data_IF_856696399905
#
_entry.id   IF_856696399905
#
_cell.length_a   1.000
_cell.length_b   1.000
_cell.length_c   1.000
_cell.angle_alpha   90.00
_cell.angle_beta   90.00
_cell.angle_gamma   90.00
#
_symmetry.space_group_name_H-M   'P 1'
#
loop_
_entity.id
_entity.type
_entity.pdbx_description
1 polymer ?
#
# COMPACT_ATOMS: atom_id res chain seq x y z
N UNK A 1 1.03 11.88 6.80
CA UNK A 1 0.69 11.73 5.44
C UNK A 1 0.23 12.73 4.80
N UNK A 2 0.57 13.49 3.48
CA UNK A 2 -0.56 14.28 2.84
C UNK A 2 -1.10 13.28 1.72
N UNK A 3 -2.28 13.37 1.72
CA UNK A 3 -3.11 12.95 0.87
C UNK A 3 -3.69 14.26 -0.33
N UNK A 4 -3.51 14.23 -1.80
CA UNK A 4 -4.38 15.19 -2.37
C UNK A 4 -5.24 14.45 -3.70
N UNK A 5 -6.52 14.51 -3.36
CA UNK A 5 -7.77 13.63 -4.27
C UNK A 5 -7.25 14.49 -5.99
N UNK A 6 -6.88 13.32 -6.61
CA UNK A 6 -6.83 13.64 -7.95
C UNK A 6 -7.80 13.24 -8.52
N UNK A 7 -9.01 12.65 -8.45
CA UNK A 7 -10.43 12.27 -9.26
C UNK A 7 -10.71 11.24 -8.94
N UNK A 8 -12.09 10.57 -9.64
CA UNK A 8 -12.79 9.42 -9.70
C UNK A 8 -12.65 8.39 -11.08
N UNK A 9 -12.14 7.35 -10.83
CA UNK A 9 -12.45 6.73 -12.13
C UNK A 9 -13.03 5.15 -12.04
N UNK A 10 -13.56 4.67 -13.30
CA UNK A 10 -14.46 3.47 -13.23
C UNK A 10 -13.07 2.01 -13.20
N UNK A 11 -12.83 1.32 -12.60
CA UNK A 11 -12.05 -0.14 -12.62
C UNK A 11 -12.55 -0.51 -13.59
N UNK A 12 -11.83 -0.51 -15.08
CA UNK A 12 -12.61 -1.37 -16.22
C UNK A 12 -11.82 -2.72 -16.25
N UNK A 13 -12.44 -3.58 -17.27
CA UNK A 13 -11.71 -4.46 -17.85
C UNK A 13 -11.06 -4.01 -19.35
N UNK A 14 -10.12 -4.72 -19.74
CA UNK A 14 -9.22 -3.63 -21.07
C UNK A 14 -10.53 -4.10 -21.99
N UNK A 15 -10.79 -3.03 -22.44
CA UNK A 15 -10.81 -2.90 -24.28
C UNK A 15 -10.68 -1.31 -24.36
N UNK A 16 -10.04 -1.12 -24.73
CA UNK A 16 -10.23 0.28 -25.70
C UNK A 16 -8.72 0.73 -26.58
N UNK A 17 -9.28 1.19 -27.85
CA UNK A 17 -7.68 2.04 -28.86
C UNK A 17 -7.56 3.14 -28.40
N UNK A 18 -6.38 3.20 -28.78
CA UNK A 18 -5.94 4.89 -29.69
C UNK A 18 -5.00 5.60 -28.68
N UNK A 19 -5.44 5.32 -27.62
CA UNK A 19 -4.59 6.25 -26.06
C UNK A 19 -3.43 5.32 -25.62
N UNK A 20 -2.34 5.25 -25.32
CA UNK A 20 -1.62 4.74 -24.71
C UNK A 20 -1.38 4.96 -22.85
N UNK A 21 -2.32 4.27 -21.70
CA UNK A 21 -2.11 4.98 -20.62
C UNK A 21 -1.67 3.86 -19.93
N UNK A 22 -0.63 4.02 -19.01
CA UNK A 22 0.42 2.77 -17.91
C UNK A 22 -0.70 1.87 -17.30
N UNK A 23 -0.89 0.43 -17.97
CA UNK A 23 -1.91 -0.51 -17.40
C UNK A 23 -1.42 -0.88 -16.23
N UNK A 24 -2.26 -0.65 -14.98
CA UNK A 24 -2.07 -1.10 -13.53
C UNK A 24 -2.86 -2.69 -13.72
N UNK A 25 -2.03 -3.19 -13.02
CA UNK A 25 -2.19 -4.74 -12.40
C UNK A 25 -2.62 -4.82 -11.21
N UNK A 26 -4.23 -5.11 -10.80
CA UNK A 26 -4.37 -4.79 -9.18
C UNK A 26 -3.79 -6.98 -8.58
N UNK A 27 -3.43 -6.98 -7.15
CA UNK A 27 -3.35 -8.10 -7.10
C UNK A 27 -5.27 -8.60 -7.33
N UNK A 28 -4.81 -10.43 -6.82
CA UNK A 28 -6.49 -10.81 -7.46
C UNK A 28 -7.02 -10.32 -6.12
N UNK A 29 -6.36 -10.36 -4.90
CA UNK A 29 -7.48 -9.92 -3.64
C UNK A 29 -7.90 -9.24 -3.72
N UNK A 30 -8.12 -7.59 -4.76
CA UNK A 30 -9.01 -6.78 -5.00
C UNK A 30 -9.82 -6.85 -6.45
N UNK A 31 -10.13 -8.00 -6.84
CA UNK A 31 -10.74 -8.21 -7.81
C UNK A 31 -12.12 -8.15 -7.85
N UNK A 32 -12.42 -7.55 -6.98
CA UNK A 32 -14.27 -7.27 -6.00
C UNK A 32 -14.26 -5.53 -6.85
N UNK A 33 -13.30 -4.78 -7.01
CA UNK A 33 -13.03 -3.48 -7.52
C UNK A 33 -13.49 -3.57 -8.78
N UNK A 34 -13.67 -4.62 -9.45
CA UNK A 34 -13.49 -4.46 -11.30
C UNK A 34 -15.08 -3.92 -11.32
N UNK A 35 -15.03 -3.17 -12.57
CA UNK A 35 -16.62 -2.45 -12.45
C UNK A 35 -16.87 -1.66 -11.59
N UNK A 36 -16.14 -1.64 -10.26
CA UNK A 36 -16.31 -0.42 -9.53
C UNK A 36 -15.78 1.04 -9.84
N UNK A 37 -16.84 2.19 -9.38
CA UNK A 37 -16.07 3.94 -9.17
C UNK A 37 -15.14 3.58 -7.65
N UNK A 38 -13.94 4.35 -8.14
CA UNK A 38 -13.08 4.43 -7.10
C UNK A 38 -12.52 6.00 -7.25
N UNK A 39 -12.09 6.51 -5.74
CA UNK A 39 -11.48 7.33 -5.70
C UNK A 39 -10.11 7.91 -5.58
N UNK A 40 -9.20 8.34 -6.36
CA UNK A 40 -7.65 7.98 -6.78
C UNK A 40 -7.54 9.94 -5.98
N UNK A 41 -6.51 9.24 -5.22
CA UNK A 41 -5.56 10.00 -4.06
C UNK A 41 -4.04 9.73 -4.65
N UNK A 42 -3.33 10.83 -4.44
CA UNK A 42 -1.99 11.38 -4.58
C UNK A 42 -1.66 11.08 -3.23
N UNK A 43 -0.88 10.79 -2.87
CA UNK A 43 -0.11 10.72 -1.51
C UNK A 43 1.63 10.72 -1.39
N UNK A 44 1.37 11.53 -0.62
CA UNK A 44 2.92 11.69 -0.17
C UNK A 44 3.44 11.15 1.08
N UNK A 45 4.13 10.09 0.72
CA UNK A 45 4.84 9.35 1.99
C UNK A 45 6.02 10.14 2.24
N UNK A 46 6.92 9.87 3.57
CA UNK A 46 8.42 10.07 4.14
C UNK A 46 9.18 8.65 3.21
N UNK A 47 9.12 9.25 1.91
CA UNK A 47 10.48 8.42 0.86
C UNK A 47 9.53 8.46 -0.55
N UNK A 48 8.48 8.64 -1.00
CA UNK A 48 8.55 8.88 -2.13
C UNK A 48 6.65 9.57 -2.36
N UNK A 49 5.80 9.62 -3.54
CA UNK A 49 4.86 10.03 -4.45
C UNK A 49 4.47 8.43 -4.21
N UNK A 50 3.19 8.40 -4.00
CA UNK A 50 1.74 6.98 -4.14
C UNK A 50 1.16 7.02 -4.39
N UNK A 51 -0.08 6.28 -5.00
CA UNK A 51 -1.44 6.57 -5.50
C UNK A 51 -2.12 5.73 -4.41
N UNK A 52 -3.28 6.16 -3.96
CA UNK A 52 -4.29 5.67 -2.87
C UNK A 52 -5.56 5.21 -4.13
N UNK A 53 -5.90 4.39 -3.79
CA UNK A 53 -7.27 3.63 -4.55
C UNK A 53 -8.46 3.38 -3.68
N UNK A 54 -9.49 4.20 -3.60
CA UNK A 54 -10.60 3.56 -2.65
C UNK A 54 -11.88 4.22 -3.10
N UNK A 55 -12.59 2.42 -2.96
CA UNK A 55 -14.09 2.29 -3.68
C UNK A 55 -14.70 3.46 -2.68
N UNK A 56 -15.94 4.04 -3.81
CA UNK A 56 -17.01 4.43 -3.42
C UNK A 56 -17.90 4.01 -2.20
N UNK A 57 -17.98 4.87 -1.14
CA UNK A 57 -19.00 4.48 -0.39
C UNK A 57 -18.13 4.29 1.11
N UNK A 58 -16.70 3.82 1.05
CA UNK A 58 -15.65 4.26 2.03
C UNK A 58 -15.80 5.44 2.78
N UNK A 59 -15.93 5.51 3.73
CA UNK A 59 -16.52 7.31 4.43
C UNK A 59 -14.95 8.34 3.75
N UNK A 60 -15.56 9.36 3.76
CA UNK A 60 -14.49 10.40 3.55
C UNK A 60 -13.64 10.60 4.63
N UNK A 61 -11.91 9.64 4.57
CA UNK A 61 -11.04 10.20 4.99
C UNK A 61 -10.84 11.26 5.33
N UNK A 62 -11.49 11.84 7.01
CA UNK A 62 -10.62 12.61 7.62
C UNK A 62 -9.37 12.46 7.89
N UNK A 63 -8.80 14.44 7.79
CA UNK A 63 -7.05 14.40 7.92
C UNK A 63 -7.04 13.63 8.98
N UNK A 64 -7.44 13.00 10.29
CA UNK A 64 -7.45 12.08 11.45
C UNK A 64 -7.25 10.65 11.49
N UNK A 65 -8.07 10.43 10.24
CA UNK A 65 -8.42 8.67 10.07
C UNK A 65 -6.97 8.39 9.09
N UNK A 66 -6.46 9.41 8.67
CA UNK A 66 -5.31 9.17 7.53
C UNK A 66 -4.12 9.21 8.58
N UNK A 67 -3.89 9.65 9.58
CA UNK A 67 -2.73 9.18 10.61
C UNK A 67 -2.85 8.01 11.23
N UNK A 68 -3.88 7.04 11.30
CA UNK A 68 -3.88 5.86 11.88
C UNK A 68 -4.30 4.78 10.41
N UNK A 69 -3.75 5.35 9.13
CA UNK A 69 -3.58 4.26 8.01
C UNK A 69 -2.30 3.72 8.54
N UNK A 70 -2.12 2.79 8.71
CA UNK A 70 -0.90 2.06 8.79
C UNK A 70 -0.93 1.55 7.34
N UNK A 71 0.42 2.38 6.69
CA UNK A 71 0.62 1.70 4.74
C UNK A 71 1.36 -0.26 6.06
N UNK A 72 0.73 -0.78 5.54
CA UNK A 72 1.05 -2.43 5.72
C UNK A 72 1.80 -2.53 4.00
N UNK A 73 3.43 -2.09 4.54
CA UNK A 73 4.29 -2.03 3.68
C UNK A 73 5.35 -2.89 4.43
N UNK A 74 5.13 -4.03 3.66
CA UNK A 74 6.50 -5.13 4.16
C UNK A 74 7.10 -4.88 5.84
N UNK A 75 6.27 -4.28 6.51
CA UNK A 75 6.89 -4.55 7.95
C UNK A 75 6.81 -6.04 8.31
N UNK A 76 6.23 -7.08 7.86
CA UNK A 76 6.44 -8.49 8.23
C UNK A 76 7.50 -9.35 8.26
N UNK A 77 8.20 -8.47 6.49
CA UNK A 77 9.96 -9.05 6.41
C UNK A 77 10.92 -8.73 6.88
N UNK A 78 10.55 -7.62 7.11
CA UNK A 78 11.53 -6.34 8.02
C UNK A 78 11.73 -7.00 9.39
N UNK A 79 10.24 -6.84 9.90
CA UNK A 79 10.43 -7.72 11.38
C UNK A 79 10.92 -8.93 11.22
N UNK A 80 10.47 -9.97 10.64
CA UNK A 80 10.85 -11.22 10.66
C UNK A 80 12.30 -11.29 10.05
N UNK A 81 12.89 -10.10 9.55
CA UNK A 81 14.83 -10.32 9.45
C UNK A 81 14.99 -9.74 10.57
N UNK A 82 14.79 -8.92 11.46
CA UNK A 82 14.93 -8.65 12.61
C UNK A 82 15.41 -9.48 13.82
N UNK A 83 14.05 -10.36 13.89
CA UNK A 83 14.20 -11.69 14.59
C UNK A 83 14.59 -12.17 14.35
N UNK A 84 15.04 -12.69 13.59
CA UNK A 84 16.42 -13.76 12.83
C UNK A 84 17.58 -13.30 13.23
N UNK A 85 18.01 -12.10 13.16
CA UNK A 85 19.36 -11.60 13.24
C UNK A 85 19.27 -11.61 14.78
N UNK A 86 17.94 -10.92 15.37
CA UNK A 86 18.73 -10.67 17.44
C UNK A 86 18.61 -12.79 17.75
N UNK A 87 18.54 -13.39 17.21
CA UNK A 87 18.38 -14.63 17.99
C UNK A 87 19.69 -14.96 17.24
N UNK A 88 20.45 -14.83 16.07
CA UNK A 88 21.63 -15.17 15.79
C UNK A 88 22.65 -14.18 16.49
N UNK A 89 22.73 -13.34 17.25
CA UNK A 89 23.17 -12.71 17.92
C UNK A 89 23.25 -13.16 19.29
N UNK A 90 22.42 -13.60 20.03
CA UNK A 90 21.99 -14.43 20.99
C UNK A 90 22.82 -15.33 21.21
N UNK A 91 22.79 -16.18 20.24
CA UNK A 91 23.44 -17.42 20.09
C UNK A 91 24.80 -17.46 20.28
N UNK A 92 25.38 -16.49 19.53
CA UNK A 92 26.99 -15.51 19.24
C UNK A 92 27.16 -15.42 20.50
N UNK A 93 26.52 -14.68 21.10
CA UNK A 93 27.12 -13.85 22.39
C UNK A 93 27.02 -15.31 23.58
N UNK A 94 26.37 -16.08 23.49
CA UNK A 94 26.21 -17.09 24.34
C UNK A 94 27.48 -18.05 24.16
N UNK A 95 28.43 -18.55 22.79
CA UNK A 95 29.27 -19.16 22.71
C UNK A 95 30.56 -18.19 23.09
N UNK A 96 30.68 -17.05 23.15
CA UNK A 96 31.66 -15.97 23.93
C UNK A 96 31.48 -15.98 25.30
N UNK A 97 30.36 -16.18 25.64
CA UNK A 97 30.16 -16.02 27.37
C UNK A 97 31.23 -17.36 27.64
N UNK A 98 30.81 -19.14 27.03
CA UNK A 98 31.57 -20.37 27.68
C UNK A 98 32.85 -20.20 27.66
#
# INVERSE_FOLDING_TARGET
MKLKKVGKVKIGKDSTKGYVYPKLRLPKDFSDLIGEKVNIYEAFLEGGRGILILPEGVGQIGQNELDNLEVVGRKDETEERLSRLEKAIEKLTKLIEE
#
